data_IF_949864016754
#
_entry.id   IF_949864016754
#
_cell.length_a   1.000
_cell.length_b   1.000
_cell.length_c   1.000
_cell.angle_alpha   90.00
_cell.angle_beta   90.00
_cell.angle_gamma   90.00
#
_symmetry.space_group_name_H-M   'P 1'
#
loop_
_entity.id
_entity.type
_entity.pdbx_description
1 polymer ?
#
# COMPACT_ATOMS: atom_id res chain seq x y z
N UNK A 1 -22.63 -0.36 -14.81
CA UNK A 1 -23.09 0.75 -15.84
C UNK A 1 -22.66 1.46 -15.93
N UNK A 2 -21.97 2.55 -16.85
CA UNK A 2 -21.86 4.00 -16.73
C UNK A 2 -23.08 4.99 -16.22
N UNK A 3 -23.34 5.49 -15.50
CA UNK A 3 -23.63 6.64 -14.92
C UNK A 3 -23.54 8.16 -14.97
N UNK A 4 -23.90 9.11 -15.91
CA UNK A 4 -23.22 10.15 -16.09
C UNK A 4 -24.02 11.43 -15.57
N UNK A 5 -25.35 11.60 -15.08
CA UNK A 5 -26.54 12.36 -14.69
C UNK A 5 -26.91 11.76 -13.45
N UNK A 6 -27.34 12.71 -13.00
CA UNK A 6 -27.88 12.41 -11.87
C UNK A 6 -29.56 11.98 -11.79
N UNK A 7 -29.89 11.15 -11.76
CA UNK A 7 -31.16 10.09 -11.11
C UNK A 7 -32.51 10.84 -10.64
N UNK A 8 -33.16 11.54 -11.42
CA UNK A 8 -34.46 12.15 -10.80
C UNK A 8 -35.58 11.05 -10.40
N UNK A 9 -35.61 9.67 -10.76
CA UNK A 9 -36.46 8.80 -11.10
C UNK A 9 -35.54 7.68 -10.54
N UNK A 10 -36.05 6.61 -9.88
CA UNK A 10 -35.75 5.51 -9.43
C UNK A 10 -35.31 4.85 -11.01
N UNK A 11 -34.18 4.31 -11.59
CA UNK A 11 -34.02 3.47 -12.78
C UNK A 11 -33.72 2.10 -12.20
N UNK A 12 -34.26 1.23 -13.39
CA UNK A 12 -34.02 -0.30 -12.53
C UNK A 12 -33.37 -1.34 -14.00
N UNK A 13 -33.19 -0.66 -15.33
CA UNK A 13 -32.90 -1.39 -16.75
C UNK A 13 -31.45 -1.05 -16.85
N UNK A 14 -30.55 -0.81 -15.83
CA UNK A 14 -28.86 -1.09 -15.82
C UNK A 14 -28.59 -2.07 -16.99
N UNK A 15 -27.91 -2.37 -17.56
CA UNK A 15 -27.05 -3.11 -18.32
C UNK A 15 -25.51 -2.93 -18.16
N UNK A 16 -24.57 -3.65 -18.50
CA UNK A 16 -23.32 -3.59 -18.75
C UNK A 16 -22.87 -3.18 -19.52
N UNK A 17 -21.67 -1.77 -19.50
CA UNK A 17 -21.60 -1.42 -20.72
C UNK A 17 -19.87 -2.31 -21.39
N UNK A 18 -19.99 -2.41 -22.56
CA UNK A 18 -20.10 -3.34 -23.34
C UNK A 18 -18.63 -4.03 -23.43
N UNK A 19 -17.67 -3.54 -22.71
CA UNK A 19 -16.51 -3.04 -22.73
C UNK A 19 -15.48 -2.80 -21.27
N UNK A 20 -15.00 -3.15 -20.76
CA UNK A 20 -14.21 -2.36 -19.57
C UNK A 20 -13.02 -1.43 -20.02
N UNK A 21 -12.62 -1.14 -21.52
CA UNK A 21 -11.82 -0.44 -22.20
C UNK A 21 -13.12 0.95 -22.11
N UNK A 22 -14.53 0.72 -22.66
CA UNK A 22 -15.61 2.30 -22.03
C UNK A 22 -15.44 2.57 -21.15
N UNK A 23 -15.25 1.96 -19.87
CA UNK A 23 -15.22 2.54 -19.03
C UNK A 23 -14.27 3.16 -18.46
N UNK A 24 -12.54 3.22 -19.14
CA UNK A 24 -11.49 3.57 -19.07
C UNK A 24 -11.29 4.56 -20.06
N UNK A 25 -12.36 4.75 -20.88
CA UNK A 25 -12.18 6.00 -21.80
C UNK A 25 -13.30 6.74 -20.98
N UNK A 26 -14.00 6.43 -20.24
CA UNK A 26 -14.81 7.60 -19.62
C UNK A 26 -13.70 8.12 -18.77
N UNK A 27 -13.17 7.35 -17.73
CA UNK A 27 -12.60 7.81 -16.77
C UNK A 27 -11.64 8.55 -17.13
N UNK A 28 -10.74 8.58 -18.31
CA UNK A 28 -9.79 9.49 -19.27
C UNK A 28 -10.39 10.85 -19.49
N UNK A 29 -11.57 10.87 -20.04
CA UNK A 29 -11.89 12.19 -19.94
C UNK A 29 -12.78 12.90 -18.85
N UNK A 30 -13.10 12.03 -17.85
CA UNK A 30 -12.78 13.03 -16.40
C UNK A 30 -11.68 13.17 -16.09
N UNK A 31 -10.73 12.67 -16.10
CA UNK A 31 -9.56 12.93 -15.86
C UNK A 31 -8.84 14.01 -16.61
N UNK A 32 -8.48 13.80 -17.70
CA UNK A 32 -8.33 15.29 -18.78
C UNK A 32 -9.34 16.22 -18.53
N UNK A 33 -10.83 16.17 -18.03
CA UNK A 33 -11.08 17.57 -17.65
C UNK A 33 -10.72 17.77 -16.34
N UNK A 34 -10.35 17.42 -15.67
CA UNK A 34 -9.97 17.17 -14.42
C UNK A 34 -7.89 17.85 -14.39
N UNK A 35 -7.30 17.84 -15.36
CA UNK A 35 -6.10 18.14 -15.59
C UNK A 35 -6.25 19.27 -15.78
N UNK A 36 -7.03 20.03 -16.40
CA UNK A 36 -7.80 21.50 -17.24
C UNK A 36 -8.01 22.07 -16.10
N UNK A 37 -8.97 21.69 -15.13
CA UNK A 37 -9.87 22.70 -14.25
C UNK A 37 -9.25 22.89 -13.01
N UNK A 38 -7.96 21.17 -12.38
CA UNK A 38 -7.35 21.61 -11.35
C UNK A 38 -6.36 22.42 -11.13
N UNK A 39 -6.19 22.98 -10.11
CA UNK A 39 -5.21 24.03 -9.68
C UNK A 39 -3.51 23.08 -9.52
N UNK A 40 -2.61 23.81 -10.29
CA UNK A 40 -1.31 23.20 -9.57
C UNK A 40 -1.38 23.18 -8.13
N UNK A 41 -0.15 22.26 -7.44
CA UNK A 41 -0.05 21.59 -6.17
C UNK A 41 -0.06 23.11 -5.17
N UNK A 42 0.90 24.34 -5.39
CA UNK A 42 0.97 25.35 -4.56
C UNK A 42 -0.39 26.10 -4.85
N UNK A 43 -1.50 26.00 -5.44
CA UNK A 43 -2.31 26.89 -5.72
C UNK A 43 -3.86 25.84 -4.96
N UNK A 44 -3.40 24.85 -4.92
CA UNK A 44 -4.92 24.34 -4.07
C UNK A 44 -5.22 24.69 -2.83
N UNK A 45 -6.90 25.13 -2.72
CA UNK A 45 -6.94 25.83 -1.29
C UNK A 45 -6.98 25.58 -0.12
N UNK A 46 -6.49 24.00 0.06
CA UNK A 46 -6.24 23.66 1.31
C UNK A 46 -5.76 22.27 1.11
N UNK A 47 -4.81 22.05 2.50
CA UNK A 47 -3.82 20.38 2.39
C UNK A 47 -4.64 19.45 1.98
N UNK A 48 -4.65 18.30 1.18
CA UNK A 48 -5.05 17.15 0.93
C UNK A 48 -6.34 17.65 0.05
N UNK A 49 -6.19 18.76 -0.52
CA UNK A 49 -7.02 19.04 -1.92
C UNK A 49 -6.80 18.41 -3.18
N UNK A 50 -6.95 17.64 -4.14
CA UNK A 50 -6.38 17.18 -5.41
C UNK A 50 -5.64 18.58 -6.49
N UNK A 51 -4.70 18.15 -6.12
CA UNK A 51 -3.94 18.76 -7.38
C UNK A 51 -4.34 18.67 -9.38
N UNK A 52 -3.89 19.05 -9.89
CA UNK A 52 -3.32 18.69 -11.64
C UNK A 52 -2.82 17.57 -11.52
N UNK A 53 -1.96 17.47 -10.86
CA UNK A 53 -0.73 16.78 -10.83
C UNK A 53 -0.95 15.43 -10.62
N UNK A 54 -2.28 14.93 -9.42
CA UNK A 54 -2.59 13.48 -9.28
C UNK A 54 -3.55 13.00 -10.10
N UNK A 55 -4.36 14.27 -10.54
CA UNK A 55 -5.11 13.99 -12.23
C UNK A 55 -4.05 13.21 -13.29
N UNK A 56 -3.11 14.21 -13.57
CA UNK A 56 -1.89 13.62 -14.45
C UNK A 56 -1.47 12.08 -14.39
N UNK A 57 -1.20 12.10 -12.81
CA UNK A 57 -0.64 10.85 -12.54
C UNK A 57 -2.07 9.57 -12.72
N UNK A 58 -3.26 9.94 -12.48
CA UNK A 58 -4.36 9.03 -12.56
C UNK A 58 -3.95 8.57 -13.69
N UNK A 59 -4.28 9.46 -14.40
CA UNK A 59 -4.23 9.10 -16.25
C UNK A 59 -3.57 8.71 -16.86
N UNK A 60 -1.95 9.01 -16.32
CA UNK A 60 -1.04 7.88 -16.67
C UNK A 60 -1.43 6.56 -16.73
N UNK A 61 -2.19 5.88 -15.58
CA UNK A 61 -2.61 4.45 -15.15
C UNK A 61 -3.40 4.23 -16.00
N UNK A 62 -4.75 4.95 -16.24
CA UNK A 62 -5.77 4.60 -16.99
C UNK A 62 -5.27 4.66 -18.46
N UNK A 63 -4.26 5.17 -19.11
CA UNK A 63 -3.75 5.27 -20.41
C UNK A 63 -3.10 3.93 -20.84
N UNK A 64 -2.37 3.67 -19.69
CA UNK A 64 -1.40 2.08 -19.86
C UNK A 64 -2.87 1.18 -20.14
N UNK A 65 -3.52 1.49 -19.30
CA UNK A 65 -4.82 0.37 -19.13
C UNK A 65 -5.54 0.48 -20.31
N UNK A 66 -5.90 1.74 -21.08
CA UNK A 66 -5.72 1.49 -22.65
C UNK A 66 -5.19 1.04 -23.36
N UNK A 67 -3.69 0.51 -22.89
CA UNK A 67 -2.67 0.88 -23.99
C UNK A 67 -2.33 1.68 -25.00
N UNK A 68 -2.49 3.17 -24.50
CA UNK A 68 -2.20 4.33 -25.06
C UNK A 68 -1.52 4.70 -24.71
N UNK A 69 0.05 4.41 -24.98
CA UNK A 69 1.07 4.10 -24.26
C UNK A 69 2.06 6.14 -24.73
N UNK A 70 1.52 6.37 -26.21
CA UNK A 70 2.38 7.84 -25.65
C UNK A 70 1.41 8.82 -24.83
N UNK A 71 0.03 8.37 -24.75
CA UNK A 71 -0.39 9.44 -23.79
C UNK A 71 -0.16 9.04 -22.78
N UNK A 72 -0.03 7.86 -21.97
CA UNK A 72 0.76 7.74 -20.77
C UNK A 72 2.46 8.02 -20.40
N UNK A 73 2.51 8.10 -21.37
CA UNK A 73 4.32 8.90 -21.74
C UNK A 73 4.13 10.66 -21.17
N UNK A 74 3.28 10.87 -22.31
CA UNK A 74 2.91 12.52 -22.14
C UNK A 74 2.08 13.03 -20.88
N UNK A 75 1.14 12.04 -20.41
CA UNK A 75 1.21 12.48 -19.03
C UNK A 75 1.27 12.40 -17.82
N UNK A 76 2.45 11.43 -17.58
CA UNK A 76 3.56 11.19 -16.70
C UNK A 76 3.98 11.85 -16.73
N UNK A 77 5.07 12.47 -18.06
CA UNK A 77 6.51 13.38 -18.34
C UNK A 77 5.88 14.71 -17.68
N UNK A 78 4.71 15.33 -17.69
CA UNK A 78 4.18 16.13 -17.20
C UNK A 78 4.33 16.49 -15.79
N UNK A 79 4.28 15.51 -14.82
CA UNK A 79 4.27 15.29 -13.63
C UNK A 79 5.82 15.36 -13.26
N UNK A 80 6.35 14.41 -13.91
CA UNK A 80 7.68 14.27 -13.91
C UNK A 80 9.04 15.62 -14.10
N UNK A 81 8.58 16.33 -15.26
CA UNK A 81 8.68 17.53 -15.43
C UNK A 81 8.14 18.84 -14.83
N UNK A 82 7.91 18.41 -14.03
CA UNK A 82 7.03 19.31 -12.93
C UNK A 82 7.97 19.80 -11.87
N UNK A 83 8.71 21.38 -12.00
CA UNK A 83 9.56 21.67 -10.90
C UNK A 83 8.94 21.96 -9.63
N UNK A 84 8.17 21.44 -9.33
CA UNK A 84 7.51 21.05 -7.69
C UNK A 84 7.82 20.25 -7.09
N UNK A 85 8.28 18.75 -8.09
CA UNK A 85 7.80 17.90 -7.25
C UNK A 85 9.59 17.31 -7.82
N UNK A 86 10.32 16.35 -7.10
CA UNK A 86 11.29 15.76 -6.62
C UNK A 86 11.71 14.85 -5.74
N UNK A 87 12.51 13.33 -6.23
CA UNK A 87 12.65 12.12 -5.37
C UNK A 87 13.35 13.21 -4.18
N UNK A 88 12.95 12.89 -3.13
CA UNK A 88 13.88 13.69 -2.35
C UNK A 88 15.23 12.30 -2.03
N UNK A 89 16.12 13.13 -1.79
CA UNK A 89 17.38 12.59 -2.10
C UNK A 89 18.32 12.99 -0.51
N UNK A 90 18.13 13.55 -0.14
CA UNK A 90 18.61 14.68 1.56
C UNK A 90 17.75 14.09 2.51
N UNK A 91 18.03 13.82 3.63
CA UNK A 91 17.65 13.91 4.86
C UNK A 91 16.80 15.63 4.98
N UNK A 92 15.87 15.14 5.69
CA UNK A 92 14.49 16.05 5.63
C UNK A 92 13.45 16.22 6.67
N UNK A 93 12.95 17.34 7.12
CA UNK A 93 12.01 17.17 8.50
C UNK A 93 11.93 17.12 9.50
N UNK A 94 11.09 17.11 10.43
CA UNK A 94 11.56 17.07 12.27
C UNK A 94 12.14 16.18 12.57
N UNK A 95 12.69 14.54 12.34
CA UNK A 95 12.90 14.14 12.74
C UNK A 95 14.81 13.74 12.36
N UNK A 96 15.43 14.48 11.27
CA UNK A 96 16.70 14.34 10.91
C UNK A 96 17.78 13.96 12.18
N UNK A 97 17.45 14.57 13.31
CA UNK A 97 18.63 14.32 14.83
C UNK A 97 18.47 12.62 14.64
N UNK A 98 17.37 11.92 14.54
CA UNK A 98 17.28 10.47 14.64
C UNK A 98 18.46 9.92 13.94
N UNK A 99 18.99 9.20 14.42
CA UNK A 99 20.59 8.74 14.50
C UNK A 99 20.30 7.17 13.53
N UNK A 100 20.89 6.61 13.01
CA UNK A 100 21.26 5.40 12.04
C UNK A 100 19.68 5.41 11.17
N UNK A 101 19.22 6.69 10.46
CA UNK A 101 17.97 6.58 9.71
C UNK A 101 18.60 7.52 8.20
N UNK A 102 17.77 7.00 7.24
CA UNK A 102 18.01 7.71 5.86
C UNK A 102 16.43 8.72 5.28
N UNK A 103 16.49 8.97 4.23
CA UNK A 103 15.88 9.89 3.53
C UNK A 103 14.78 9.00 3.14
N UNK A 104 14.50 7.46 3.05
CA UNK A 104 13.76 7.19 2.67
C UNK A 104 12.46 7.06 3.74
N UNK A 105 13.36 6.64 5.03
CA UNK A 105 12.35 7.01 6.19
C UNK A 105 11.94 8.33 6.50
N UNK A 106 12.36 9.09 6.37
CA UNK A 106 12.16 10.31 6.75
C UNK A 106 10.72 10.87 5.83
N UNK A 107 10.60 10.14 4.42
CA UNK A 107 9.04 10.56 3.61
C UNK A 107 8.03 10.21 4.22
N UNK A 108 8.01 9.05 5.50
CA UNK A 108 7.03 8.53 5.97
C UNK A 108 6.46 9.05 7.62
N UNK A 109 7.29 9.67 8.15
CA UNK A 109 7.45 10.27 9.25
C UNK A 109 5.76 11.17 9.49
N UNK A 110 5.81 11.49 10.49
CA UNK A 110 4.39 12.44 11.19
C UNK A 110 4.92 13.78 10.97
N UNK A 111 4.27 14.33 9.96
CA UNK A 111 4.86 15.69 9.73
C UNK A 111 5.49 16.08 8.48
N UNK A 112 5.76 14.62 8.14
CA UNK A 112 6.46 15.06 6.49
C UNK A 112 5.93 14.06 5.46
N UNK A 113 4.56 14.34 5.81
CA UNK A 113 4.09 13.36 4.80
C UNK A 113 3.24 14.30 3.32
N UNK A 114 3.10 15.20 3.91
CA UNK A 114 2.54 15.94 3.14
C UNK A 114 3.47 17.17 2.10
N UNK A 115 3.08 17.41 0.83
CA UNK A 115 3.87 18.31 -0.52
C UNK A 115 3.99 19.65 0.70
N UNK A 116 2.94 20.35 1.65
CA UNK A 116 3.32 21.54 2.32
C UNK A 116 4.54 21.26 3.55
N UNK A 117 4.62 19.84 3.75
CA UNK A 117 5.68 19.72 4.55
C UNK A 117 6.84 19.99 4.37
N UNK A 118 7.00 20.17 3.25
CA UNK A 118 8.55 20.04 2.38
C UNK A 118 8.74 18.86 2.04
N UNK A 119 7.66 17.52 1.51
CA UNK A 119 8.01 16.82 1.03
C UNK A 119 7.70 16.76 -0.62
N UNK A 120 8.58 16.85 -1.45
CA UNK A 120 8.60 16.99 -3.09
C UNK A 120 8.04 15.61 -3.40
N UNK A 121 8.39 14.78 -2.90
CA UNK A 121 7.81 13.56 -3.47
C UNK A 121 6.47 13.48 -3.84
N UNK A 122 5.37 14.11 -2.76
CA UNK A 122 3.97 13.87 -2.32
C UNK A 122 3.03 14.79 -3.05
N UNK A 123 2.49 13.80 -4.59
CA UNK A 123 1.56 14.36 -5.37
C UNK A 123 0.14 14.20 -4.59
N UNK A 124 -0.17 13.87 -3.76
CA UNK A 124 -1.59 13.35 -2.95
C UNK A 124 -1.20 12.84 -1.46
N UNK A 125 -2.20 13.55 -0.44
CA UNK A 125 -2.05 12.51 0.39
C UNK A 125 -3.29 12.66 1.27
N UNK A 126 -3.85 11.77 2.05
CA UNK A 126 -4.77 11.17 2.63
C UNK A 126 -4.49 12.27 4.07
N UNK A 127 -4.96 12.94 4.37
CA UNK A 127 -5.37 13.31 5.87
C UNK A 127 -5.99 13.06 6.88
N UNK A 128 -5.31 11.56 7.31
CA UNK A 128 -5.87 10.61 8.44
C UNK A 128 -4.74 11.12 9.95
N UNK A 129 -4.08 11.89 10.22
CA UNK A 129 -3.15 12.39 11.16
C UNK A 129 -4.14 12.45 11.96
N UNK A 130 -3.52 12.22 13.03
CA UNK A 130 -4.45 12.62 14.52
C UNK A 130 -4.14 13.95 14.90
N UNK A 131 -5.41 14.12 15.54
CA UNK A 131 -5.59 15.97 15.88
C UNK A 131 -5.73 16.98 15.21
N UNK A 132 -6.23 16.56 14.10
CA UNK A 132 -6.21 17.52 12.75
C UNK A 132 -7.94 17.13 12.81
N UNK A 133 -8.59 18.89 12.02
CA UNK A 133 -9.75 18.31 11.76
C UNK A 133 -10.44 17.62 10.44
N UNK A 134 -10.98 16.36 10.92
CA UNK A 134 -10.90 15.84 9.73
C UNK A 134 -10.39 14.27 9.71
N UNK A 135 -9.04 14.71 10.69
CA UNK A 135 -8.12 13.31 10.75
C UNK A 135 -8.61 12.49 11.55
N UNK A 136 -8.08 11.39 11.61
CA UNK A 136 -8.04 10.23 12.56
C UNK A 136 -8.01 10.56 14.30
N UNK A 137 -9.15 9.84 14.70
CA UNK A 137 -9.26 9.60 16.40
C UNK A 137 -8.11 8.94 16.92
N UNK A 138 -7.87 8.96 18.19
CA UNK A 138 -7.45 7.33 19.10
C UNK A 138 -8.53 6.65 19.10
N UNK A 139 -9.67 6.26 19.07
CA UNK A 139 -10.72 5.37 18.84
C UNK A 139 -10.44 4.42 17.94
N UNK A 140 -9.79 2.96 18.48
CA UNK A 140 -10.14 1.99 17.53
C UNK A 140 -10.98 1.22 17.37
N UNK A 141 -12.09 1.62 17.10
CA UNK A 141 -13.80 1.07 17.16
C UNK A 141 -14.12 2.20 16.12
N UNK A 142 -13.91 3.55 15.60
CA UNK A 142 -14.45 4.36 14.95
C UNK A 142 -14.50 4.26 13.17
N UNK A 143 -15.54 4.28 12.78
CA UNK A 143 -15.29 4.65 11.22
C UNK A 143 -14.69 5.62 11.02
N UNK A 144 -13.66 5.49 9.22
CA UNK A 144 -13.06 6.36 9.12
C UNK A 144 -11.37 6.49 9.87
N UNK A 145 -11.48 5.92 10.64
CA UNK A 145 -9.58 5.49 11.08
C UNK A 145 -8.65 4.86 10.21
N UNK A 146 -7.27 5.12 9.25
CA UNK A 146 -6.38 4.38 9.23
C UNK A 146 -5.92 3.37 10.13
N UNK A 147 -5.82 2.49 9.75
CA UNK A 147 -5.58 1.31 10.74
C UNK A 147 -4.45 0.20 10.02
N UNK A 148 -3.67 0.57 9.12
CA UNK A 148 -2.18 -0.25 8.78
C UNK A 148 -1.08 -0.53 9.69
N UNK A 149 -1.02 0.04 10.87
CA UNK A 149 -0.14 -0.51 12.15
C UNK A 149 -0.69 -1.47 12.73
N UNK A 150 -2.05 -1.65 13.07
CA UNK A 150 -2.94 -2.76 13.57
C UNK A 150 -2.93 -3.70 12.34
N UNK A 151 -3.04 -3.38 11.29
CA UNK A 151 -3.45 -4.30 10.41
C UNK A 151 -1.98 -5.19 10.21
N UNK A 152 -1.29 -4.19 9.78
CA UNK A 152 -0.05 -5.17 9.03
C UNK A 152 1.25 -5.66 10.05
N UNK A 153 0.98 -4.30 11.21
CA UNK A 153 2.40 -4.77 12.04
C UNK A 153 2.87 -6.05 13.37
N UNK A 154 3.15 -6.16 13.87
CA UNK A 154 3.57 -8.08 14.38
C UNK A 154 3.13 -8.04 15.65
N UNK A 155 3.20 -9.03 16.71
CA UNK A 155 2.67 -9.37 17.88
C UNK A 155 4.34 -9.66 18.63
N UNK A 156 4.42 -8.72 18.40
CA UNK A 156 6.55 -9.13 19.03
C UNK A 156 6.11 -9.69 20.57
N UNK A 157 5.53 -8.71 21.36
CA UNK A 157 5.52 -9.16 22.85
C UNK A 157 4.71 -9.99 23.35
N UNK A 158 4.03 -10.77 22.53
CA UNK A 158 3.91 -12.73 22.63
C UNK A 158 5.10 -13.41 22.29
N UNK A 159 5.86 -12.78 21.66
CA UNK A 159 7.94 -13.68 21.81
C UNK A 159 8.26 -13.99 23.26
N UNK A 160 8.17 -15.13 23.47
CA UNK A 160 8.91 -15.94 24.87
C UNK A 160 10.13 -16.00 24.57
N UNK A 161 11.26 -15.98 25.44
CA UNK A 161 12.35 -16.26 25.52
C UNK A 161 12.95 -17.55 25.61
N UNK A 162 13.66 -18.49 25.13
CA UNK A 162 13.85 -19.76 25.59
C UNK A 162 13.96 -20.60 26.89
N UNK A 163 13.62 -19.68 27.71
CA UNK A 163 13.38 -19.62 29.29
C UNK A 163 12.24 -19.63 29.68
N UNK A 164 11.38 -19.46 28.78
CA UNK A 164 9.79 -19.03 28.70
C UNK A 164 9.04 -17.85 29.57
N UNK A 165 10.05 -17.03 29.47
CA UNK A 165 9.88 -15.62 30.23
C UNK A 165 9.10 -14.69 28.71
N UNK A 166 8.28 -13.82 29.06
CA UNK A 166 8.28 -12.69 28.07
C UNK A 166 9.88 -12.09 27.75
N UNK A 167 9.90 -11.83 26.28
CA UNK A 167 11.22 -11.49 25.73
C UNK A 167 10.83 -9.85 25.51
N UNK A 168 9.79 -9.35 26.08
CA UNK A 168 9.19 -8.09 25.94
C UNK A 168 8.27 -7.14 26.81
N UNK A 169 8.34 -6.51 27.41
CA UNK A 169 7.40 -6.05 28.57
C UNK A 169 6.35 -5.32 28.18
N UNK A 170 5.81 -5.37 26.85
CA UNK A 170 4.68 -5.03 26.43
C UNK A 170 4.65 -4.48 25.03
N UNK A 171 3.69 -3.61 24.68
CA UNK A 171 3.63 -3.07 23.38
C UNK A 171 4.43 -1.82 23.69
N UNK A 172 5.11 -1.24 23.13
CA UNK A 172 5.38 0.08 23.63
C UNK A 172 5.94 1.46 21.97
N UNK A 173 5.90 2.29 22.27
CA UNK A 173 6.14 3.19 21.23
C UNK A 173 7.72 3.25 20.49
N UNK A 174 8.41 2.70 21.20
CA UNK A 174 9.17 2.31 20.59
C UNK A 174 9.88 1.33 19.78
N UNK A 175 9.27 0.19 20.58
CA UNK A 175 9.03 -1.24 19.39
C UNK A 175 7.46 -1.16 18.49
N UNK A 176 7.45 -0.22 17.80
CA UNK A 176 6.43 -0.09 16.87
C UNK A 176 5.06 0.04 17.39
N UNK A 177 4.65 0.64 18.48
CA UNK A 177 3.05 0.43 18.79
C UNK A 177 2.21 -0.97 19.61
N UNK A 178 1.17 -1.06 18.96
CA UNK A 178 0.37 -2.31 19.09
C UNK A 178 -0.42 -2.51 18.57
N UNK A 179 -0.03 -3.41 17.13
CA UNK A 179 -0.62 -3.80 16.17
C UNK A 179 -0.82 -4.74 16.47
N UNK A 180 -1.80 -5.60 15.83
CA UNK A 180 -2.55 -6.65 15.43
C UNK A 180 -2.25 -8.04 15.02
N UNK A 181 -1.51 -7.91 14.36
CA UNK A 181 -0.83 -9.19 13.25
C UNK A 181 -1.86 -9.90 12.20
N UNK A 182 -2.75 -8.92 11.69
CA UNK A 182 -3.59 -9.30 11.23
C UNK A 182 -2.98 -9.79 9.52
N UNK A 183 -1.87 -9.14 9.56
CA UNK A 183 -1.58 -9.41 7.84
C UNK A 183 -0.07 -9.65 7.86
N UNK A 184 0.70 -10.47 7.36
CA UNK A 184 2.28 -10.71 6.89
C UNK A 184 2.59 -10.76 5.42
N UNK A 185 3.21 -10.34 4.63
CA UNK A 185 4.06 -9.81 4.28
C UNK A 185 4.59 -11.63 3.36
N UNK A 186 4.54 -11.54 1.84
CA UNK A 186 5.01 -13.11 1.16
C UNK A 186 6.36 -12.55 1.49
N UNK A 187 7.33 -14.12 1.24
CA UNK A 187 8.89 -14.32 1.55
C UNK A 187 9.29 -13.65 0.27
N UNK A 188 8.61 -13.60 -0.53
CA UNK A 188 9.34 -13.03 -1.77
C UNK A 188 9.46 -11.38 -1.76
N UNK A 189 8.61 -10.76 -1.02
CA UNK A 189 9.08 -9.21 -0.86
C UNK A 189 9.76 -9.20 0.42
N UNK A 190 9.73 -10.04 1.63
CA UNK A 190 10.74 -10.43 2.67
C UNK A 190 11.98 -10.54 2.19
N UNK A 191 12.01 -11.29 1.63
CA UNK A 191 13.64 -11.89 0.77
C UNK A 191 14.18 -11.68 -0.16
N UNK A 192 13.23 -12.53 -1.20
CA UNK A 192 14.14 -12.68 -2.43
C UNK A 192 14.61 -11.74 -3.31
N UNK A 193 12.84 -10.21 -3.54
CA UNK A 193 13.44 -9.11 -4.37
C UNK A 193 15.09 -8.66 -3.71
N UNK A 194 15.02 -8.49 -2.41
CA UNK A 194 16.79 -7.96 -1.93
C UNK A 194 17.46 -8.41 -2.36
N UNK A 195 18.15 -9.46 -2.96
CA UNK A 195 18.97 -10.56 -3.41
C UNK A 195 19.79 -9.49 -4.66
N UNK A 196 20.78 -9.27 -4.27
CA UNK A 196 21.60 -8.94 -4.92
C UNK A 196 22.47 -7.41 -4.49
N UNK A 197 21.37 -6.63 -3.60
CA UNK A 197 20.65 -5.17 -3.26
C UNK A 197 20.60 -5.38 -1.76
N UNK A 198 21.09 -6.40 -0.97
CA UNK A 198 20.32 -6.73 0.75
C UNK A 198 20.70 -5.66 1.75
N UNK A 199 22.32 -5.21 1.42
CA UNK A 199 23.42 -4.46 1.85
C UNK A 199 23.19 -2.69 1.31
N UNK A 200 22.94 -2.10 0.22
CA UNK A 200 22.79 -1.19 -0.82
C UNK A 200 21.49 -0.46 -0.60
N UNK A 201 20.38 -1.24 -0.87
CA UNK A 201 19.12 -0.63 -1.23
C UNK A 201 18.93 -0.01 0.46
N UNK A 202 18.78 1.45 0.70
CA UNK A 202 18.52 2.01 1.68
C UNK A 202 17.04 1.61 2.06
N UNK A 203 16.20 1.54 1.43
CA UNK A 203 14.99 0.62 1.74
C UNK A 203 14.64 -0.23 2.36
N UNK A 204 15.55 -1.14 2.00
CA UNK A 204 15.80 -2.57 2.65
C UNK A 204 16.53 -2.15 4.45
N UNK A 205 17.29 -1.19 4.43
CA UNK A 205 17.93 -0.70 5.60
C UNK A 205 17.00 -1.18 7.16
N UNK A 206 17.84 -1.28 8.26
CA UNK A 206 17.10 -1.99 9.42
C UNK A 206 16.26 -0.39 9.66
N UNK A 207 16.21 0.77 9.76
CA UNK A 207 15.37 2.01 9.94
C UNK A 207 14.22 1.68 9.21
N UNK A 208 14.09 1.20 7.77
CA UNK A 208 13.04 0.46 6.77
C UNK A 208 11.94 -0.59 7.19
N UNK A 209 12.65 -1.41 7.22
CA UNK A 209 12.46 -2.97 7.27
C UNK A 209 12.90 -3.24 8.93
N UNK A 210 12.28 -3.46 9.78
CA UNK A 210 12.28 -4.18 11.16
C UNK A 210 12.64 -5.57 11.03
N UNK A 211 13.76 -6.47 11.23
CA UNK A 211 13.98 -7.60 10.95
C UNK A 211 14.96 -7.95 12.76
N UNK A 212 15.08 -7.22 13.30
CA UNK A 212 15.88 -7.27 14.44
C UNK A 212 14.98 -6.68 16.01
N UNK A 213 14.48 -7.57 16.25
CA UNK A 213 13.82 -7.34 17.77
C UNK A 213 14.88 -7.20 19.18
N UNK A 214 15.12 -6.34 19.76
CA UNK A 214 15.92 -6.34 20.73
C UNK A 214 15.18 -6.27 21.87
N UNK A 215 15.60 -7.34 23.22
CA UNK A 215 14.79 -7.72 24.09
C UNK A 215 14.89 -6.36 25.04
N UNK A 216 13.41 -6.29 25.66
CA UNK A 216 13.56 -5.77 26.57
C UNK A 216 12.98 -4.92 27.75
N UNK A 217 12.42 -6.67 28.15
CA UNK A 217 12.55 -7.61 29.33
C UNK A 217 13.39 -7.68 30.27
N UNK A 218 13.52 -6.57 31.28
CA UNK A 218 15.16 -6.83 31.90
C UNK A 218 14.80 -8.27 33.20
N UNK A 219 13.68 -9.05 32.84
CA UNK A 219 13.80 -10.59 33.83
C UNK A 219 14.17 -11.37 32.74
N UNK A 220 13.99 -11.52 31.79
CA UNK A 220 14.58 -11.88 30.52
C UNK A 220 15.98 -12.53 30.41
N UNK A 221 16.81 -13.42 30.99
CA UNK A 221 18.00 -13.70 30.52
C UNK A 221 18.70 -13.68 29.08
N UNK A 222 17.92 -12.69 27.98
CA UNK A 222 18.60 -12.23 27.55
C UNK A 222 18.26 -10.69 27.01
N UNK A 223 18.06 -10.20 27.89
CA UNK A 223 18.01 -8.29 28.05
C UNK A 223 18.86 -8.12 27.08
N UNK A 224 18.51 -7.51 26.52
CA UNK A 224 19.27 -6.34 25.78
C UNK A 224 20.05 -6.97 24.28
N UNK A 225 19.67 -8.51 23.94
CA UNK A 225 19.92 -9.34 23.21
C UNK A 225 19.02 -8.99 22.22
N UNK A 226 19.82 -9.34 20.87
CA UNK A 226 18.66 -9.77 19.78
C UNK A 226 18.21 -10.84 19.96
N UNK A 227 16.60 -11.18 19.62
CA UNK A 227 15.95 -12.15 19.40
C UNK A 227 16.39 -12.95 18.66
N UNK A 228 17.19 -12.64 17.64
CA UNK A 228 17.85 -13.59 16.33
C UNK A 228 18.69 -14.58 17.14
N UNK A 229 19.29 -14.44 18.69
CA UNK A 229 19.87 -15.09 19.14
C UNK A 229 19.34 -16.81 19.62
N UNK A 230 17.92 -16.61 19.54
CA UNK A 230 16.93 -17.61 20.35
C UNK A 230 16.69 -18.98 19.33
N UNK A 231 17.31 -19.84 19.80
CA UNK A 231 17.20 -21.25 19.26
C UNK A 231 15.51 -22.04 19.03
N UNK A 232 15.25 -22.29 17.86
CA UNK A 232 14.47 -23.00 17.93
C UNK A 232 12.94 -22.25 17.85
N UNK A 233 13.34 -20.90 17.08
CA UNK A 233 12.06 -20.67 16.40
C UNK A 233 10.65 -20.97 15.96
N UNK A 234 9.65 -20.51 17.04
CA UNK A 234 8.08 -21.69 16.07
C UNK A 234 7.72 -20.91 14.55
N UNK A 235 7.09 -21.43 13.82
CA UNK A 235 6.22 -20.61 12.76
C UNK A 235 5.63 -19.99 13.26
N UNK A 236 4.73 -19.65 14.02
CA UNK A 236 3.81 -18.56 15.26
C UNK A 236 5.30 -17.44 15.02
N UNK A 237 6.32 -18.08 15.68
CA UNK A 237 7.71 -16.40 16.19
C UNK A 237 7.31 -15.74 14.73
N UNK A 238 8.14 -16.56 13.56
CA UNK A 238 8.53 -16.33 12.10
C UNK A 238 7.52 -15.64 11.80
N UNK A 239 6.18 -15.76 12.05
CA UNK A 239 5.02 -15.10 10.85
C UNK A 239 4.28 -14.03 11.85
N UNK A 240 4.06 -14.98 12.85
CA UNK A 240 3.09 -13.59 13.55
C UNK A 240 3.73 -12.73 14.43
N UNK A 241 4.60 -12.83 15.64
CA UNK A 241 4.97 -12.12 16.54
C UNK A 241 6.58 -11.30 16.38
N UNK A 242 7.73 -11.61 15.14
CA UNK A 242 8.46 -11.04 14.76
C UNK A 242 8.88 -11.53 13.34
N UNK A 243 7.97 -11.36 12.26
CA UNK A 243 8.15 -11.11 11.20
C UNK A 243 9.20 -9.85 10.76
N UNK A 244 9.48 -9.96 9.45
CA UNK A 244 9.98 -8.46 9.10
C UNK A 244 8.87 -7.08 9.25
N UNK A 245 9.56 -5.97 9.50
CA UNK A 245 7.67 -4.91 9.83
C UNK A 245 8.11 -3.72 9.11
N UNK A 246 7.52 -3.14 8.13
CA UNK A 246 7.48 -1.74 7.28
C UNK A 246 7.33 -0.48 8.29
N UNK A 247 8.72 0.19 8.64
CA UNK A 247 8.52 1.01 9.76
C UNK A 247 7.84 2.20 9.19
N UNK A 248 7.46 1.94 7.59
CA UNK A 248 6.55 3.29 7.36
C UNK A 248 5.06 2.65 7.69
N UNK A 249 4.72 2.00 8.29
CA UNK A 249 3.69 1.91 8.89
C UNK A 249 3.21 2.20 10.32
N UNK A 250 4.36 2.88 11.24
CA UNK A 250 4.44 3.07 12.11
C UNK A 250 4.95 4.29 12.78
N UNK A 251 5.26 4.81 13.88
CA UNK A 251 5.97 6.10 13.79
C UNK A 251 6.73 5.45 15.55
N UNK A 252 7.69 5.03 15.27
CA UNK A 252 8.92 4.71 16.61
C UNK A 252 8.84 5.54 17.29
N UNK A 253 8.49 5.85 18.80
CA UNK A 253 9.00 6.86 19.35
C UNK A 253 8.01 8.44 19.44
N UNK A 254 6.60 7.59 18.37
CA UNK A 254 6.69 9.39 18.14
C UNK A 254 4.88 9.29 18.20
N UNK A 255 4.53 7.85 18.57
CA UNK A 255 2.51 7.88 19.24
C UNK A 255 2.40 9.03 19.69
N UNK A 256 1.28 9.45 19.57
CA UNK A 256 0.18 10.73 20.30
C UNK A 256 0.75 10.13 21.75
N UNK A 257 1.06 11.48 22.77
CA UNK A 257 1.43 11.12 24.00
C UNK A 257 0.09 10.26 24.95
N UNK A 258 -1.44 10.97 24.50
CA UNK A 258 -2.34 10.36 24.87
C UNK A 258 -2.42 8.90 24.66
N UNK A 259 -1.93 7.94 23.87
CA UNK A 259 -1.62 6.87 23.76
C UNK A 259 -0.74 5.83 24.51
N UNK A 260 0.48 6.90 25.14
CA UNK A 260 1.24 6.45 25.82
C UNK A 260 0.34 6.02 27.39
N UNK A 261 0.75 4.66 28.02
CA UNK A 261 0.60 4.27 29.20
C UNK A 261 1.50 4.91 30.47
N UNK A 262 2.55 4.63 30.35
CA UNK A 262 3.83 4.52 30.74
C UNK A 262 5.02 5.47 30.33
N UNK A 263 5.38 6.41 30.60
CA UNK A 263 6.48 7.25 29.95
C UNK A 263 7.23 7.19 30.53
N UNK A 264 8.25 6.52 31.59
CA UNK A 264 9.22 5.81 31.25
C UNK A 264 9.59 4.62 31.09
N UNK A 265 9.00 3.68 30.33
CA UNK A 265 8.94 2.77 29.81
C UNK A 265 8.38 2.52 28.19
N UNK A 266 7.68 3.31 28.03
CA UNK A 266 7.05 3.85 26.33
C UNK A 266 6.04 2.68 26.39
N UNK A 267 5.33 1.71 27.41
CA UNK A 267 4.14 1.25 27.07
C UNK A 267 3.27 1.89 26.77
N UNK A 268 2.74 1.32 25.49
CA UNK A 268 1.10 1.94 24.93
C UNK A 268 -0.06 1.21 25.61
N UNK A 269 -1.25 1.92 25.53
CA UNK A 269 -2.47 1.54 25.68
C UNK A 269 -3.20 0.94 24.59
N UNK A 270 -4.25 0.20 24.46
CA UNK A 270 -4.72 -0.95 23.73
C UNK A 270 -5.11 0.32 21.88
N UNK A 271 -5.06 1.68 22.38
CA UNK A 271 -5.38 2.92 21.48
C UNK A 271 -4.07 3.11 21.15
N UNK A 272 -3.02 2.73 20.96
CA UNK A 272 -1.86 3.04 20.59
C UNK A 272 -1.41 2.11 19.33
N UNK A 273 -2.22 1.61 18.75
CA UNK A 273 -1.93 0.52 17.45
C UNK A 273 -2.36 1.15 16.02
N UNK A 274 -3.16 2.46 15.76
CA UNK A 274 -3.74 3.46 15.07
C UNK A 274 -2.92 3.64 14.48
N UNK A 275 -3.13 4.53 12.79
CA UNK A 275 -2.08 5.29 12.00
C UNK A 275 -2.55 6.47 12.48
N UNK A 276 -1.57 7.22 13.22
CA UNK A 276 -1.67 8.78 13.78
C UNK A 276 -0.60 9.73 12.48
N UNK A 277 -0.71 9.48 11.36
CA UNK A 277 -0.13 10.28 10.26
C UNK A 277 -0.83 10.26 9.37
N UNK A 278 -0.55 11.41 8.21
CA UNK A 278 -1.27 11.34 7.00
C UNK A 278 -0.50 10.19 5.92
N UNK A 279 -1.39 9.56 5.37
CA UNK A 279 -1.06 8.75 3.82
C UNK A 279 -0.49 9.30 2.66
N UNK A 280 0.74 8.95 2.59
CA UNK A 280 1.07 9.30 1.19
C UNK A 280 0.24 7.88 0.20
N UNK A 281 -0.56 8.94 -0.85
CA UNK A 281 -1.56 7.88 -1.36
C UNK A 281 -1.13 7.89 -2.89
N UNK A 282 -0.11 8.72 -3.58
CA UNK A 282 0.13 9.14 -5.10
C UNK A 282 1.28 9.72 -4.53
N UNK A 283 2.77 9.67 -4.70
CA UNK A 283 3.94 9.98 -5.04
C UNK A 283 4.76 9.85 -6.12
N UNK A 284 5.53 10.72 -6.60
CA UNK A 284 6.61 10.93 -7.39
C UNK A 284 7.36 9.60 -8.18
N UNK A 285 7.55 8.60 -7.37
CA UNK A 285 8.15 7.82 -7.70
C UNK A 285 7.05 6.08 -8.25
N UNK A 286 6.29 6.53 -7.89
CA UNK A 286 5.26 5.46 -8.55
C UNK A 286 5.05 6.20 -10.06
N UNK A 287 4.96 7.49 -10.48
CA UNK A 287 4.88 7.85 -11.67
C UNK A 287 6.22 8.02 -12.53
N UNK A 288 7.41 7.59 -11.84
CA UNK A 288 8.43 6.56 -12.49
C UNK A 288 8.23 5.52 -13.00
N UNK A 289 7.65 4.76 -11.77
CA UNK A 289 7.44 2.84 -12.03
C UNK A 289 5.97 3.18 -13.38
N UNK A 290 4.99 4.09 -13.33
CA UNK A 290 4.05 4.34 -14.23
C UNK A 290 4.74 4.37 -15.76
N UNK A 291 5.29 5.37 -15.52
CA UNK A 291 6.29 5.57 -17.59
C UNK A 291 7.41 5.16 -17.87
N UNK A 292 8.03 4.03 -16.80
CA UNK A 292 8.36 3.02 -17.25
C UNK A 292 7.58 1.46 -17.67
N UNK A 293 6.90 1.37 -17.10
CA UNK A 293 5.75 0.31 -17.52
C UNK A 293 5.40 0.70 -19.09
N UNK A 294 5.19 1.92 -19.26
CA UNK A 294 4.49 2.66 -20.62
C UNK A 294 5.55 2.48 -22.04
N UNK A 295 6.89 2.42 -21.56
CA UNK A 295 7.87 2.44 -22.29
C UNK A 295 8.44 1.18 -22.43
N UNK A 296 7.77 0.50 -20.74
CA UNK A 296 7.93 -1.55 -21.80
C UNK A 296 6.92 -1.43 -22.67
N UNK A 297 5.45 -1.08 -22.45
CA UNK A 297 4.37 -1.47 -23.83
C UNK A 297 4.64 -0.99 -25.02
N UNK A 298 5.73 0.33 -25.38
CA UNK A 298 6.52 0.25 -26.68
C UNK A 298 7.65 -0.82 -26.68
N UNK A 299 7.91 -1.56 -26.18
CA UNK A 299 9.26 -2.40 -26.62
C UNK A 299 10.44 -1.47 -26.48
N UNK A 300 10.52 -0.39 -25.33
CA UNK A 300 11.71 0.89 -25.30
C UNK A 300 12.04 0.84 -23.75
N UNK A 301 12.72 -0.68 -23.87
CA UNK A 301 13.53 -1.06 -22.49
C UNK A 301 14.55 -0.15 -22.16
N UNK A 302 15.00 0.51 -23.09
CA UNK A 302 16.25 1.44 -22.80
C UNK A 302 15.77 2.73 -21.98
N UNK A 303 14.04 3.23 -22.06
CA UNK A 303 14.08 4.39 -21.49
C UNK A 303 13.17 3.47 -20.02
N UNK A 304 12.70 2.74 -20.12
CA UNK A 304 12.24 1.81 -18.86
C UNK A 304 13.04 1.34 -18.35
N UNK A 305 14.30 1.41 -18.57
CA UNK A 305 15.49 1.45 -17.39
C UNK A 305 15.70 2.19 -17.07
N UNK A 306 15.71 3.57 -17.74
CA UNK A 306 16.32 4.72 -17.18
C UNK A 306 15.07 5.03 -16.33
N UNK A 307 14.09 5.36 -16.74
CA UNK A 307 12.95 5.57 -15.25
C UNK A 307 13.66 4.91 -14.26
N UNK A 308 13.21 3.67 -14.28
CA UNK A 308 13.51 2.89 -13.20
C UNK A 308 14.64 3.25 -12.24
N UNK A 309 15.68 3.09 -12.80
CA UNK A 309 16.84 3.56 -12.37
C UNK A 309 17.06 5.57 -11.78
N UNK A 310 15.93 6.18 -11.64
CA UNK A 310 15.82 7.00 -11.02
C UNK A 310 15.59 6.79 -9.59
N UNK A 311 14.67 5.79 -9.44
CA UNK A 311 13.93 5.47 -8.49
C UNK A 311 15.16 4.36 -7.81
N UNK A 312 15.42 3.74 -8.55
CA UNK A 312 16.79 3.24 -8.00
C UNK A 312 18.00 3.88 -7.45
N UNK A 313 18.36 4.88 -8.10
CA UNK A 313 19.67 5.49 -7.91
C UNK A 313 19.31 6.68 -6.60
N UNK A 314 18.04 7.07 -6.42
CA UNK A 314 17.57 7.46 -5.01
C UNK A 314 17.36 6.82 -3.77
N UNK A 315 17.76 5.45 -4.27
CA UNK A 315 17.72 4.08 -3.23
C UNK A 315 19.29 3.49 -2.57
N UNK A 316 19.80 4.16 -3.73
CA UNK A 316 21.60 3.49 -3.73
C UNK A 316 21.48 1.99 -4.29
N UNK A 317 20.53 1.79 -4.86
CA UNK A 317 20.15 0.42 -5.32
C UNK A 317 20.87 0.37 -6.72
N UNK A 318 21.57 -1.03 -6.71
CA UNK A 318 22.29 -1.10 -8.33
C UNK A 318 21.23 -0.76 -9.66
N UNK A 319 21.85 -0.14 -10.66
CA UNK A 319 21.47 0.28 -11.49
C UNK A 319 20.52 -1.41 -12.48
N UNK A 320 19.19 -1.00 -12.80
CA UNK A 320 19.12 -2.53 -13.98
C UNK A 320 19.19 -1.74 -15.38
N UNK A 321 19.49 -3.15 -16.02
CA UNK A 321 20.29 -3.00 -17.71
C UNK A 321 18.62 -3.06 -18.47
N UNK A 322 18.53 -2.56 -19.84
CA UNK A 322 17.73 -2.45 -20.30
C UNK A 322 17.41 -3.76 -20.86
N UNK A 323 18.23 -4.65 -20.92
CA UNK A 323 18.02 -6.19 -20.97
C UNK A 323 16.83 -7.31 -19.69
N UNK A 324 17.65 -6.84 -18.86
CA UNK A 324 16.44 -7.16 -17.38
C UNK A 324 15.38 -7.01 -17.12
N UNK A 325 15.14 -5.59 -17.93
CA UNK A 325 13.21 -4.74 -17.62
C UNK A 325 12.60 -5.69 -18.51
N UNK A 326 11.49 -6.45 -17.76
CA UNK A 326 10.29 -6.86 -17.91
C UNK A 326 9.06 -6.49 -17.40
N UNK A 327 7.63 -7.01 -17.07
CA UNK A 327 6.76 -6.53 -16.09
C UNK A 327 7.09 -6.94 -14.87
N UNK A 328 7.78 -8.42 -14.93
CA UNK A 328 8.03 -8.79 -13.53
C UNK A 328 9.60 -8.20 -12.62
N UNK A 329 10.41 -7.66 -13.49
CA UNK A 329 10.96 -6.64 -12.70
C UNK A 329 9.94 -5.63 -12.08
N UNK A 330 9.78 -4.87 -13.28
CA UNK A 330 8.71 -3.39 -12.55
C UNK A 330 7.60 -3.61 -11.60
N UNK A 331 7.21 -5.08 -11.50
CA UNK A 331 6.04 -5.44 -10.46
C UNK A 331 6.91 -5.83 -9.22
N UNK A 332 8.42 -6.07 -9.04
CA UNK A 332 9.01 -6.19 -7.71
C UNK A 332 9.55 -4.85 -7.30
N UNK A 333 10.17 -4.08 -8.46
CA UNK A 333 10.35 -2.44 -8.23
C UNK A 333 9.00 -1.70 -7.60
N UNK A 334 7.98 -1.80 -7.90
CA UNK A 334 6.69 -1.54 -7.27
C UNK A 334 6.75 -2.33 -6.16
N UNK A 335 7.25 -3.74 -5.86
CA UNK A 335 7.20 -4.05 -4.36
C UNK A 335 8.23 -3.33 -3.15
N UNK A 336 9.25 -3.33 -4.13
CA UNK A 336 10.61 -2.46 -2.82
C UNK A 336 9.62 -1.09 -2.88
N UNK A 337 9.20 -0.45 -3.70
CA UNK A 337 9.04 1.04 -3.52
C UNK A 337 7.92 1.45 -2.76
N UNK A 338 6.79 0.64 -3.69
CA UNK A 338 5.12 0.88 -3.14
C UNK A 338 4.61 0.38 -2.07
N UNK A 339 5.17 -0.44 -1.36
CA UNK A 339 4.78 -1.53 -0.25
C UNK A 339 3.25 -0.69 0.48
N UNK A 340 2.44 -1.46 0.47
CA UNK A 340 1.40 -0.59 0.98
C UNK A 340 0.58 0.88 1.08
N UNK A 341 1.50 1.25 0.00
CA UNK A 341 0.93 2.63 -0.66
C UNK A 341 0.07 2.37 -2.19
N UNK A 342 0.30 1.82 -2.91
CA UNK A 342 -0.17 1.15 -3.97
C UNK A 342 -1.62 -0.32 -3.53
N UNK A 343 -2.71 0.15 -4.45
CA UNK A 343 -4.09 -1.13 -4.56
C UNK A 343 -3.26 -2.53 -5.05
N UNK A 344 -2.10 -3.06 -4.36
CA UNK A 344 -1.70 -3.87 -5.81
C UNK A 344 -2.35 -4.35 -6.02
N UNK A 345 -3.96 -5.42 -5.66
CA UNK A 345 -4.37 -6.49 -6.39
C UNK A 345 -5.18 -6.03 -7.54
N UNK A 346 -5.14 -4.30 -7.65
CA UNK A 346 -6.17 -4.09 -8.55
C UNK A 346 -5.33 -3.45 -9.55
N UNK A 347 -4.06 -3.37 -9.45
CA UNK A 347 -2.71 -3.16 -10.19
C UNK A 347 -2.85 -4.73 -10.94
N UNK A 348 -2.38 -5.88 -10.38
CA UNK A 348 -2.38 -6.87 -10.72
C UNK A 348 -3.41 -7.02 -11.95
N UNK A 349 -4.95 -6.80 -10.96
CA UNK A 349 -6.12 -7.00 -12.10
C UNK A 349 -6.28 -6.52 -13.13
N UNK A 350 -5.32 -5.45 -13.45
CA UNK A 350 -5.38 -4.24 -14.42
C UNK A 350 -4.44 -4.96 -15.52
N UNK A 351 -3.26 -5.74 -15.16
CA UNK A 351 -2.71 -6.27 -15.91
C UNK A 351 -3.14 -7.96 -16.25
N UNK A 352 -3.76 -8.51 -15.75
CA UNK A 352 -4.27 -9.99 -15.72
C UNK A 352 -3.59 -10.80 -15.30
N UNK A 353 -2.68 -10.34 -14.11
CA UNK A 353 -1.78 -11.27 -13.22
C UNK A 353 -1.74 -11.44 -12.02
N UNK A 354 -2.98 -10.99 -11.56
CA UNK A 354 -3.61 -11.42 -9.67
C UNK A 354 -3.34 -12.90 -9.75
N UNK A 355 -4.04 -13.87 -10.67
CA UNK A 355 -4.36 -15.20 -10.60
C UNK A 355 -2.54 -15.82 -10.28
N UNK A 356 -1.61 -15.48 -11.28
CA UNK A 356 -0.58 -16.51 -11.69
C UNK A 356 0.32 -15.35 -10.62
N UNK A 357 0.11 -14.38 -10.05
CA UNK A 357 1.09 -13.72 -9.01
C UNK A 357 0.91 -14.09 -7.42
N UNK A 358 -0.77 -14.16 -7.23
CA UNK A 358 -1.35 -15.15 -5.53
C UNK A 358 -0.38 -16.31 -5.71
N UNK A 359 -1.05 -17.22 -6.74
CA UNK A 359 -0.47 -18.62 -6.90
C UNK A 359 0.24 -18.79 -6.68
N UNK A 360 1.76 -17.82 -7.36
CA UNK A 360 3.35 -18.20 -7.65
C UNK A 360 3.70 -18.06 -6.34
N UNK A 361 3.71 -17.09 -5.29
CA UNK A 361 4.14 -16.85 -4.48
C UNK A 361 3.33 -16.36 -2.89
N UNK A 362 2.28 -16.69 -2.85
CA UNK A 362 1.68 -16.98 -1.69
C UNK A 362 1.32 -18.02 -1.48
N UNK A 363 2.16 -19.07 -0.64
CA UNK A 363 2.26 -20.65 -0.34
C UNK A 363 0.61 -20.97 0.24
N UNK A 364 -0.31 -20.01 0.76
CA UNK A 364 -1.34 -20.39 1.42
C UNK A 364 -2.63 -20.21 -0.10
N UNK A 365 -2.24 -19.33 -0.72
CA UNK A 365 -2.78 -19.42 -2.05
C UNK A 365 -3.05 -20.12 -3.38
N UNK A 366 -2.76 -21.63 -2.87
CA UNK A 366 -2.56 -22.26 -4.10
C UNK A 366 -3.53 -22.58 -5.38
N UNK A 367 -2.75 -23.18 -6.30
CA UNK A 367 -4.24 -23.46 -7.28
C UNK A 367 -5.37 -23.89 -6.92
N UNK A 368 -5.44 -24.97 -6.05
CA UNK A 368 -6.86 -25.60 -5.58
C UNK A 368 -7.60 -24.38 -4.33
N UNK A 369 -7.02 -23.41 -4.83
CA UNK A 369 -7.99 -22.15 -3.02
C UNK A 369 -8.15 -21.22 -4.25
N UNK A 370 -7.64 -20.86 -5.51
CA UNK A 370 -7.79 -19.32 -6.03
C UNK A 370 -8.40 -20.18 -7.29
N UNK A 371 -8.86 -19.45 -7.57
CA UNK A 371 -10.31 -19.65 -9.26
C UNK A 371 -9.51 -18.83 -9.87
N UNK A 372 -9.09 -18.54 -11.28
CA UNK A 372 -8.91 -17.63 -12.38
C UNK A 372 -9.60 -16.64 -12.25
N UNK A 373 -11.34 -17.02 -12.40
CA UNK A 373 -11.97 -15.57 -12.74
C UNK A 373 -12.20 -15.05 -11.54
N UNK A 374 -11.51 -14.97 -10.55
CA UNK A 374 -11.80 -14.26 -9.26
C UNK A 374 -10.98 -12.85 -9.83
N UNK A 375 -10.27 -12.92 -10.80
CA UNK A 375 -9.37 -11.65 -11.62
C UNK A 375 -10.38 -10.89 -11.22
N UNK A 376 -11.34 -10.92 -11.85
CA UNK A 376 -12.60 -9.89 -11.64
C UNK A 376 -13.37 -9.94 -10.76
N UNK A 377 -13.84 -8.89 -9.93
CA UNK A 377 -14.67 -8.89 -8.48
C UNK A 377 -16.14 -9.15 -8.77
N UNK A 378 -17.09 -10.00 -8.52
CA UNK A 378 -19.03 -10.39 -8.76
C UNK A 378 -19.18 -9.20 -8.73
N UNK A 379 -20.14 -8.57 -9.48
CA UNK A 379 -21.32 -7.46 -9.53
C UNK A 379 -22.32 -8.44 -8.50
N UNK A 380 -22.66 -7.32 -7.16
CA UNK A 380 -23.04 -7.64 -5.90
C UNK A 380 -24.92 -8.36 -6.41
N UNK A 381 -25.22 -9.56 -5.93
CA UNK A 381 -26.23 -10.34 -6.36
C UNK A 381 -27.34 -9.38 -6.66
N UNK A 382 -27.10 -9.00 -4.95
CA UNK A 382 -28.08 -7.57 -4.58
C UNK A 382 -28.75 -6.75 -5.88
N UNK A 383 -27.75 -6.67 -6.34
CA UNK A 383 -27.76 -4.84 -7.49
C UNK A 383 -28.37 -5.73 -8.73
N UNK A 384 -28.11 -6.95 -9.12
CA UNK A 384 -28.38 -8.28 -10.44
C UNK A 384 -30.01 -7.80 -9.82
N UNK A 385 -30.37 -8.41 -8.57
CA UNK A 385 -31.94 -8.55 -8.31
C UNK A 385 -32.92 -7.70 -8.71
N UNK A 386 -32.17 -6.35 -7.92
CA UNK A 386 -32.76 -5.54 -8.12
C UNK A 386 -33.23 -4.43 -9.83
N UNK A 387 -31.96 -4.45 -10.42
CA UNK A 387 -32.41 -4.72 -11.78
C UNK A 387 -33.48 -5.38 -12.33
N UNK A 388 -34.91 -5.04 -12.30
CA UNK A 388 -35.47 -5.73 -13.09
C UNK A 388 -36.06 -5.38 -14.50
N UNK A 389 -35.72 -4.45 -15.06
CA UNK A 389 -36.16 -4.01 -16.55
C UNK A 389 -35.20 -4.41 -17.58
N UNK A 390 -33.67 -4.70 -16.87
CA UNK A 390 -33.31 -5.07 -17.91
C UNK A 390 -31.65 -6.47 -17.57
N UNK A 391 -31.44 -6.76 -18.23
CA UNK A 391 -30.26 -7.89 -18.27
C UNK A 391 -29.06 -7.42 -17.58
N UNK A 392 -28.86 -7.50 -16.33
CA UNK A 392 -27.28 -7.04 -15.56
C UNK A 392 -26.16 -8.37 -15.48
N UNK A 393 -25.95 -8.83 -16.34
CA UNK A 393 -25.19 -10.15 -16.65
C UNK A 393 -23.76 -9.83 -15.76
N UNK A 394 -23.69 -11.19 -15.34
CA UNK A 394 -22.91 -11.15 -14.11
C UNK A 394 -21.04 -11.63 -14.56
N UNK A 395 -20.28 -11.06 -14.01
CA UNK A 395 -18.66 -11.05 -14.66
C UNK A 395 -18.54 -13.10 -14.72
N UNK A 396 -18.18 -13.76 -15.83
CA UNK A 396 -17.99 -15.33 -16.07
C UNK A 396 -17.54 -15.79 -15.14
N UNK A 397 -17.65 -16.94 -14.60
CA UNK A 397 -17.40 -18.33 -13.52
C UNK A 397 -17.83 -18.18 -12.22
N UNK A 398 -19.04 -16.57 -12.25
CA UNK A 398 -19.78 -16.35 -10.97
C UNK A 398 -21.07 -16.77 -11.10
N UNK A 399 -21.64 -17.52 -10.00
CA UNK A 399 -22.99 -18.43 -10.83
C UNK A 399 -23.94 -17.68 -9.75
N UNK A 400 -25.20 -17.63 -10.49
CA UNK A 400 -26.44 -16.94 -10.62
C UNK A 400 -27.07 -17.91 -9.13
N UNK A 401 -26.74 -17.91 -8.24
CA UNK A 401 -27.17 -18.89 -7.25
C UNK A 401 -28.64 -18.53 -7.11
N UNK A 402 -29.79 -19.20 -7.73
CA UNK A 402 -31.06 -18.68 -7.46
C UNK A 402 -32.54 -19.70 -6.23
N UNK A 403 -31.14 -20.28 -5.51
CA UNK A 403 -31.45 -20.82 -4.55
C UNK A 403 -30.88 -20.69 -2.91
N UNK A 404 -30.24 -19.40 -2.82
CA UNK A 404 -29.08 -19.58 -1.77
C UNK A 404 -29.72 -18.41 -0.87
N UNK A 405 -30.38 -18.67 0.25
CA UNK A 405 -30.23 -17.45 1.26
C UNK A 405 -29.79 -16.13 1.15
N UNK A 406 -30.18 -15.28 1.46
CA UNK A 406 -29.58 -14.00 1.66
C UNK A 406 -28.34 -14.05 2.50
N UNK A 407 -28.19 -15.14 3.95
CA UNK A 407 -26.96 -15.05 4.32
C UNK A 407 -25.68 -15.67 3.66
N UNK A 408 -26.18 -16.47 2.84
CA UNK A 408 -24.77 -17.37 2.20
C UNK A 408 -23.67 -16.34 1.23
N UNK A 409 -24.77 -15.39 0.49
CA UNK A 409 -23.57 -14.49 -0.34
C UNK A 409 -23.17 -13.38 0.41
N UNK A 410 -23.73 -13.01 1.63
CA UNK A 410 -22.95 -11.97 2.65
C UNK A 410 -22.26 -12.87 3.48
N UNK A 411 -22.58 -14.34 3.74
CA UNK A 411 -21.40 -15.49 4.66
C UNK A 411 -19.79 -15.35 3.14
N UNK A 412 -19.95 -15.58 1.79
CA UNK A 412 -19.49 -15.46 0.99
C UNK A 412 -18.51 -14.93 0.63
N UNK A 413 -18.94 -13.61 0.36
CA UNK A 413 -18.71 -12.15 0.01
C UNK A 413 -18.28 -11.38 1.84
N UNK A 414 -18.45 -11.89 2.59
CA UNK A 414 -17.73 -11.51 4.39
C UNK A 414 -16.95 -13.11 4.59
N UNK A 415 -16.74 -14.22 3.82
CA UNK A 415 -15.73 -14.44 3.77
C UNK A 415 -14.63 -14.47 2.90
N UNK A 416 -15.20 -13.93 1.49
CA UNK A 416 -14.45 -13.07 0.61
C UNK A 416 -13.44 -11.72 0.96
N UNK A 417 -14.42 -10.75 1.60
CA UNK A 417 -14.23 -9.90 2.25
C UNK A 417 -13.63 -9.84 3.96
N UNK A 418 -13.58 -10.80 4.51
CA UNK A 418 -12.83 -11.57 5.70
C UNK A 418 -11.50 -11.84 4.83
N UNK A 419 -11.13 -12.56 3.90
CA UNK A 419 -10.53 -13.09 3.33
C UNK A 419 -9.65 -11.39 2.49
N UNK A 420 -10.27 -11.22 1.99
CA UNK A 420 -9.68 -9.57 1.59
C UNK A 420 -8.99 -8.90 2.56
N UNK A 421 -9.94 -8.69 3.79
CA UNK A 421 -10.08 -7.52 5.21
C UNK A 421 -8.42 -8.69 6.05
N UNK A 422 -8.80 -10.01 6.00
CA UNK A 422 -7.78 -10.58 6.74
C UNK A 422 -6.28 -10.98 5.74
N UNK A 423 -6.63 -11.29 4.40
CA UNK A 423 -5.26 -11.20 3.62
C UNK A 423 -5.50 -9.38 2.55
N UNK A 424 -4.92 -8.87 3.31
CA UNK A 424 -4.15 -7.67 2.42
C UNK A 424 -3.18 -8.41 1.86
N UNK A 425 -2.98 -8.98 0.58
CA UNK A 425 -2.41 -8.91 -0.60
C UNK A 425 -0.48 -8.30 0.01
N UNK A 426 0.06 -9.07 0.11
CA UNK A 426 1.35 -8.80 -0.59
C UNK A 426 1.64 -9.97 -1.49
#
# INVERSE_FOLDING_TARGET
PIVLEVLQNPKRDYVRVGSRDLVYQQAASDLDFATKNLPTIDNVEAVGRVSKAAAYHILTEVYISLKEWDNAINAASWVIDNPNFELMKERFGRRTDVPETNVFWDLFQKGNVDYQAGNNETIWALQTAYGIPGGGDLRHHTVGNFKFERACGNLYWFLKDPDGVSAFIGPTTQNNGRPGGYVSVINHVKYDIWEGNWNNDIRNAPCNIKRDFIVDNPNSAYFGQSHKTFPNLTEADTLWFCPPYWIKLTTPGDHPPETIQDTETGVVWAVGGGTHKNWQHIRLAETYLLIAEAYLGKADNVNAAKYINVVRDRAEAYPVNPGDVDIDYILDERCRELLFEEPRRMTLMRMGLWYDRTTKYNRWSSPDKVEEYWELLPIPYSEIERNTEAELEQNPGYIRNVNQNRTDDFQRLTHLLNIMDKFYFV
#
